data_IF_208206841960
#
_entry.id   IF_208206841960
#
_cell.length_a   1.000
_cell.length_b   1.000
_cell.length_c   1.000
_cell.angle_alpha   90.00
_cell.angle_beta   90.00
_cell.angle_gamma   90.00
#
_symmetry.space_group_name_H-M   'P 1'
#
loop_
_entity.id
_entity.type
_entity.pdbx_description
1 polymer ?
#
# COMPACT_ATOMS: atom_id res chain seq x y z
N UNK A 1 -42.97 -28.33 51.55
CA UNK A 1 -41.36 -28.38 50.38
C UNK A 1 -42.61 -28.42 48.66
N UNK A 2 -42.66 -27.53 48.59
CA UNK A 2 -42.66 -27.67 47.03
C UNK A 2 -41.32 -27.65 46.46
N UNK A 3 -40.29 -28.08 46.06
CA UNK A 3 -39.03 -27.54 44.84
C UNK A 3 -40.29 -27.06 43.40
N UNK A 4 -40.25 -26.06 43.31
CA UNK A 4 -40.09 -25.58 41.52
C UNK A 4 -38.82 -25.73 40.79
N UNK A 5 -39.11 -26.61 39.86
CA UNK A 5 -37.93 -27.59 39.15
C UNK A 5 -38.18 -26.16 38.05
N UNK A 6 -37.13 -25.35 37.69
CA UNK A 6 -36.84 -25.09 36.44
C UNK A 6 -35.57 -25.42 35.44
N UNK A 7 -36.73 -25.68 34.44
CA UNK A 7 -35.98 -26.05 33.26
C UNK A 7 -35.67 -25.07 32.50
N UNK A 8 -34.51 -24.87 32.50
CA UNK A 8 -33.82 -23.80 31.28
C UNK A 8 -33.78 -25.12 29.94
N UNK A 9 -34.18 -24.02 29.11
CA UNK A 9 -34.78 -24.95 27.47
C UNK A 9 -33.72 -23.79 26.58
N UNK A 10 -32.67 -24.54 26.43
CA UNK A 10 -30.86 -24.29 25.85
C UNK A 10 -31.43 -24.40 24.57
N UNK A 11 -32.37 -23.03 23.50
CA UNK A 11 -32.73 -23.37 22.45
C UNK A 11 -31.27 -23.49 21.78
N UNK A 12 -30.55 -24.71 21.62
CA UNK A 12 -29.80 -25.32 20.24
C UNK A 12 -30.73 -24.60 18.66
N UNK A 13 -29.95 -23.38 18.22
CA UNK A 13 -30.18 -23.07 16.81
C UNK A 13 -29.00 -23.75 16.31
N UNK A 14 -29.61 -25.20 15.70
CA UNK A 14 -29.37 -25.87 14.04
C UNK A 14 -29.26 -24.76 13.16
N UNK A 15 -28.34 -24.26 12.74
CA UNK A 15 -28.52 -23.37 11.12
C UNK A 15 -28.31 -25.13 10.47
N UNK A 16 -29.48 -25.04 9.96
CA UNK A 16 -29.26 -26.74 9.09
C UNK A 16 -29.45 -25.66 7.47
N UNK A 17 -27.96 -26.45 6.78
CA UNK A 17 -27.33 -25.03 5.42
C UNK A 17 -28.03 -26.63 4.77
N UNK A 18 -29.06 -25.90 4.43
CA UNK A 18 -29.71 -26.72 3.11
C UNK A 18 -28.60 -26.81 2.29
N UNK A 19 -28.04 -27.78 1.76
CA UNK A 19 -27.60 -28.15 0.48
C UNK A 19 -29.15 -28.21 -0.17
N UNK A 20 -28.96 -27.57 -1.42
CA UNK A 20 -30.13 -27.65 -2.29
C UNK A 20 -29.81 -28.76 -3.17
N UNK A 21 -30.33 -30.18 -2.88
CA UNK A 21 -30.54 -31.44 -3.97
C UNK A 21 -30.78 -31.00 -4.72
N UNK A 22 -30.64 -31.50 -5.82
CA UNK A 22 -30.38 -31.31 -7.50
C UNK A 22 -31.80 -30.99 -7.85
N UNK A 23 -32.82 -30.06 -8.14
CA UNK A 23 -33.90 -30.28 -9.06
C UNK A 23 -33.68 -31.07 -10.46
N UNK A 24 -34.13 -31.92 -10.33
CA UNK A 24 -34.29 -32.71 -11.69
C UNK A 24 -35.77 -32.68 -12.29
N UNK A 25 -35.64 -31.01 -12.68
CA UNK A 25 -37.00 -30.92 -13.55
C UNK A 25 -36.18 -29.80 -14.97
N UNK A 26 -36.39 -30.45 -15.87
CA UNK A 26 -35.80 -29.41 -17.53
C UNK A 26 -36.30 -28.38 -17.53
N UNK A 27 -36.20 -27.33 -16.69
CA UNK A 27 -36.84 -26.24 -17.02
C UNK A 27 -35.83 -25.77 -17.29
N UNK A 28 -35.01 -25.01 -18.89
CA UNK A 28 -34.26 -24.55 -19.39
C UNK A 28 -34.10 -23.04 -19.35
N UNK A 29 -34.08 -22.35 -18.22
CA UNK A 29 -34.24 -20.93 -18.23
C UNK A 29 -32.97 -20.63 -17.11
N UNK A 30 -32.69 -21.67 -16.22
CA UNK A 30 -31.97 -21.27 -14.72
C UNK A 30 -30.38 -20.90 -15.75
N UNK A 31 -29.26 -20.00 -15.33
CA UNK A 31 -28.02 -19.65 -16.27
C UNK A 31 -27.40 -20.24 -15.30
N UNK A 32 -26.76 -21.12 -15.82
CA UNK A 32 -25.61 -21.94 -15.45
C UNK A 32 -24.47 -21.17 -14.88
N UNK A 33 -24.39 -21.49 -13.28
CA UNK A 33 -23.17 -20.86 -12.68
C UNK A 33 -21.97 -21.37 -13.15
N UNK A 34 -21.16 -20.43 -13.69
CA UNK A 34 -19.59 -21.02 -13.78
C UNK A 34 -18.55 -20.36 -12.80
N UNK A 35 -18.45 -20.79 -11.79
CA UNK A 35 -17.33 -20.55 -10.74
C UNK A 35 -16.20 -20.33 -11.36
N UNK A 36 -15.40 -19.33 -10.59
CA UNK A 36 -14.00 -18.75 -11.10
C UNK A 36 -13.95 -17.35 -11.19
N UNK A 37 -12.33 -16.73 -11.10
CA UNK A 37 -12.34 -15.41 -11.16
C UNK A 37 -12.33 -14.93 -12.04
N UNK A 38 -13.61 -13.69 -11.75
CA UNK A 38 -14.43 -12.80 -12.66
C UNK A 38 -13.10 -11.46 -13.01
N UNK A 39 -12.36 -11.12 -12.20
CA UNK A 39 -11.35 -9.98 -12.32
C UNK A 39 -10.37 -10.34 -13.19
N UNK A 40 -10.70 -9.18 -14.11
CA UNK A 40 -9.65 -8.86 -15.53
C UNK A 40 -8.13 -8.72 -15.44
N UNK A 41 -8.05 -8.16 -14.42
CA UNK A 41 -6.99 -7.95 -13.33
C UNK A 41 -6.25 -9.13 -12.69
N UNK A 42 -6.59 -9.95 -12.62
CA UNK A 42 -6.27 -11.51 -11.84
C UNK A 42 -5.45 -12.23 -13.07
N UNK A 43 -4.47 -12.66 -12.52
CA UNK A 43 -3.58 -13.85 -13.00
C UNK A 43 -4.08 -14.87 -13.49
N UNK A 44 -4.97 -15.63 -12.81
CA UNK A 44 -6.12 -16.49 -12.74
C UNK A 44 -7.55 -16.52 -13.92
N UNK A 45 -7.93 -15.08 -14.21
CA UNK A 45 -9.09 -14.35 -15.13
C UNK A 45 -9.70 -15.81 -15.57
N UNK A 46 -10.75 -16.16 -15.60
CA UNK A 46 -11.96 -17.41 -16.32
C UNK A 46 -13.05 -16.28 -17.15
N UNK A 47 -12.39 -15.94 -18.09
CA UNK A 47 -13.24 -15.36 -19.37
C UNK A 47 -15.12 -16.29 -19.25
N UNK A 48 -15.10 -17.53 -18.94
CA UNK A 48 -15.98 -18.31 -18.64
C UNK A 48 -16.76 -18.45 -17.24
N UNK A 49 -16.22 -17.50 -16.58
CA UNK A 49 -16.67 -17.56 -15.37
C UNK A 49 -17.80 -16.36 -15.10
N UNK A 50 -18.87 -16.44 -14.69
CA UNK A 50 -19.65 -15.54 -14.02
C UNK A 50 -20.38 -15.66 -12.69
N UNK A 51 -19.54 -16.36 -11.72
CA UNK A 51 -19.83 -15.79 -10.05
C UNK A 51 -18.17 -15.94 -9.78
N UNK A 52 -17.81 -15.09 -8.93
CA UNK A 52 -16.40 -15.09 -8.23
C UNK A 52 -16.03 -16.30 -7.07
N UNK A 53 -15.18 -16.94 -7.69
CA UNK A 53 -15.03 -18.18 -6.41
C UNK A 53 -14.50 -17.49 -5.53
N UNK A 54 -13.29 -16.59 -5.04
CA UNK A 54 -12.80 -15.85 -4.46
C UNK A 54 -11.11 -16.69 -4.95
N UNK A 55 -10.75 -17.31 -5.64
CA UNK A 55 -9.25 -17.67 -6.33
C UNK A 55 -8.56 -16.72 -6.86
N UNK A 56 -9.16 -15.61 -7.08
CA UNK A 56 -8.34 -14.85 -7.92
C UNK A 56 -7.07 -14.43 -7.02
N UNK A 57 -5.78 -14.64 -7.86
CA UNK A 57 -4.66 -14.00 -7.15
C UNK A 57 -3.66 -13.16 -8.28
N UNK A 58 -3.24 -11.77 -7.52
CA UNK A 58 -2.81 -10.79 -8.61
C UNK A 58 -1.26 -10.45 -8.08
N UNK A 59 -0.88 -10.19 -9.47
CA UNK A 59 0.71 -9.81 -9.07
C UNK A 59 0.80 -8.74 -8.16
N UNK A 60 2.17 -8.58 -7.76
CA UNK A 60 2.55 -7.69 -6.47
C UNK A 60 2.75 -6.24 -7.87
N UNK A 61 3.20 -6.54 -8.63
CA UNK A 61 3.19 -5.25 -9.23
C UNK A 61 1.65 -4.35 -9.34
N UNK A 62 0.73 -5.56 -10.01
CA UNK A 62 -0.39 -4.92 -10.06
C UNK A 62 -1.10 -4.11 -9.10
N UNK A 63 -0.76 -5.18 -8.27
CA UNK A 63 -1.42 -4.41 -6.06
C UNK A 63 -0.74 -3.32 -6.18
N UNK A 64 0.49 -3.13 -6.42
CA UNK A 64 1.41 -1.75 -5.83
C UNK A 64 0.75 -0.36 -6.61
N UNK A 65 -0.22 -0.61 -7.58
CA UNK A 65 -0.93 0.26 -8.41
C UNK A 65 -1.65 0.89 -7.88
N UNK A 66 -2.02 2.50 -8.34
CA UNK A 66 -3.06 3.62 -7.71
C UNK A 66 -2.61 4.36 -6.60
N UNK A 67 -3.74 4.70 -5.85
CA UNK A 67 -3.79 5.75 -4.64
C UNK A 67 -3.26 4.92 -3.46
N UNK A 68 -2.54 5.41 -2.10
CA UNK A 68 -2.62 4.52 -1.12
C UNK A 68 -2.33 5.68 -0.25
N UNK A 69 -3.06 5.71 1.06
CA UNK A 69 -2.76 6.78 1.61
C UNK A 69 -1.33 6.46 2.38
N UNK A 70 -1.16 7.29 2.74
CA UNK A 70 0.51 6.66 4.38
C UNK A 70 0.02 7.60 5.50
N UNK A 71 1.12 6.94 6.62
CA UNK A 71 1.52 7.29 7.51
C UNK A 71 2.75 7.34 7.62
N UNK A 72 3.72 8.81 7.41
CA UNK A 72 5.10 9.06 7.72
C UNK A 72 5.26 8.94 8.91
N UNK A 73 6.14 8.03 9.47
CA UNK A 73 6.78 7.99 10.73
C UNK A 73 8.14 8.47 10.58
N UNK A 74 8.90 9.92 10.41
CA UNK A 74 10.42 10.03 10.00
C UNK A 74 11.02 10.59 11.39
N UNK A 75 12.40 10.81 11.38
CA UNK A 75 13.22 11.39 11.98
C UNK A 75 12.83 13.09 12.00
N UNK A 76 13.19 13.97 12.89
CA UNK A 76 13.15 14.85 13.19
C UNK A 76 15.11 15.46 13.41
N UNK A 77 14.39 16.15 11.95
CA UNK A 77 16.09 17.13 12.23
C UNK A 77 15.98 18.52 12.40
N UNK A 78 17.17 19.30 13.74
CA UNK A 78 17.14 20.27 13.62
C UNK A 78 18.56 21.20 13.53
N UNK A 79 18.76 21.97 12.74
CA UNK A 79 19.49 22.53 12.33
C UNK A 79 20.49 23.16 13.49
N UNK A 80 21.82 23.18 13.58
CA UNK A 80 22.21 23.20 14.35
C UNK A 80 22.72 25.01 14.76
N UNK A 81 22.16 25.50 13.59
CA UNK A 81 22.80 27.23 13.58
C UNK A 81 21.90 28.27 13.76
N UNK A 82 20.39 27.51 13.60
CA UNK A 82 19.21 28.38 13.45
C UNK A 82 18.11 28.02 14.53
N UNK A 83 18.14 26.79 14.84
CA UNK A 83 17.81 26.42 15.99
C UNK A 83 16.10 26.06 15.32
N UNK A 84 15.93 25.49 14.00
CA UNK A 84 15.32 25.29 13.15
C UNK A 84 14.93 23.94 12.87
N UNK A 85 13.94 23.09 13.36
CA UNK A 85 13.62 21.79 13.01
C UNK A 85 12.44 21.29 12.28
N UNK A 86 13.32 21.20 11.19
CA UNK A 86 12.64 20.08 9.97
C UNK A 86 11.94 18.67 9.81
N UNK A 87 10.61 18.57 10.12
CA UNK A 87 9.76 17.80 9.84
C UNK A 87 9.36 16.92 8.92
N UNK A 88 9.79 15.48 8.23
CA UNK A 88 9.20 15.21 7.14
C UNK A 88 7.49 14.50 7.36
N UNK A 89 7.51 14.40 8.57
CA UNK A 89 6.24 14.17 8.53
C UNK A 89 4.82 15.46 8.33
N UNK A 90 5.50 16.68 8.31
CA UNK A 90 4.50 17.82 8.05
C UNK A 90 4.75 18.05 6.68
N UNK A 91 5.53 17.59 5.65
CA UNK A 91 5.86 17.59 4.26
C UNK A 91 5.53 16.89 3.70
N UNK A 92 5.52 15.61 4.04
CA UNK A 92 4.74 14.54 3.24
C UNK A 92 3.28 14.87 2.96
N UNK A 93 2.48 14.29 1.90
CA UNK A 93 1.26 14.44 1.64
C UNK A 93 0.47 13.31 2.04
N UNK A 94 -0.49 13.07 2.82
CA UNK A 94 -2.14 12.22 3.37
C UNK A 94 -1.85 10.77 2.39
N UNK A 95 -1.38 11.13 1.08
CA UNK A 95 -1.40 10.03 0.27
C UNK A 95 -0.53 9.85 -1.10
N UNK A 96 -0.30 8.82 -1.64
CA UNK A 96 0.97 9.00 -3.38
C UNK A 96 0.27 8.26 -3.80
N UNK A 97 0.66 8.38 -5.20
CA UNK A 97 -0.22 7.64 -6.25
C UNK A 97 1.13 7.23 -7.03
N UNK A 98 1.18 5.75 -6.73
CA UNK A 98 1.78 4.53 -7.56
C UNK A 98 1.27 4.34 -9.19
N UNK A 99 2.37 4.54 -10.03
CA UNK A 99 2.46 4.17 -11.73
C UNK A 99 2.99 3.24 -12.10
N UNK A 100 2.43 2.65 -12.89
CA UNK A 100 3.62 1.38 -13.49
C UNK A 100 4.00 1.75 -14.67
N UNK A 101 5.13 1.42 -14.94
CA UNK A 101 6.37 1.50 -15.97
C UNK A 101 6.67 0.09 -16.75
N UNK A 102 7.62 0.32 -17.30
CA UNK A 102 8.16 -1.17 -18.30
C UNK A 102 9.22 -1.91 -17.21
N UNK A 103 9.00 -3.35 -17.37
CA UNK A 103 10.04 -3.95 -16.45
C UNK A 103 9.84 -4.00 -14.84
N UNK A 104 8.58 -3.73 -14.86
CA UNK A 104 8.24 -3.89 -13.15
C UNK A 104 8.45 -2.51 -12.60
N UNK A 105 9.13 -1.32 -13.39
CA UNK A 105 9.50 -0.14 -12.60
C UNK A 105 7.69 0.90 -12.20
N UNK A 106 8.10 1.24 -11.23
CA UNK A 106 7.06 2.16 -10.29
C UNK A 106 7.37 3.49 -10.03
N UNK A 107 6.59 4.53 -10.94
CA UNK A 107 6.61 5.97 -10.35
C UNK A 107 6.02 6.24 -9.43
N UNK A 108 6.02 7.06 -8.24
CA UNK A 108 5.70 6.84 -6.85
C UNK A 108 5.67 8.20 -6.97
N UNK A 109 4.95 9.01 -6.95
CA UNK A 109 4.28 10.54 -6.88
C UNK A 109 3.84 10.81 -5.39
N UNK A 110 4.54 11.31 -5.11
CA UNK A 110 4.90 12.23 -3.78
C UNK A 110 4.71 13.58 -3.34
N UNK A 111 3.30 13.84 -3.29
CA UNK A 111 2.88 15.83 -3.62
C UNK A 111 3.19 15.61 -4.81
N UNK A 112 4.19 16.81 -5.05
CA UNK A 112 4.63 16.88 -7.12
C UNK A 112 5.75 16.81 -7.35
N UNK A 113 6.32 15.65 -6.40
CA UNK A 113 7.72 14.98 -6.70
C UNK A 113 7.12 13.39 -7.53
N UNK A 114 8.36 13.16 -8.12
CA UNK A 114 7.83 11.34 -8.31
C UNK A 114 9.94 10.56 -7.62
N UNK A 115 9.48 9.85 -7.34
CA UNK A 115 10.51 9.16 -7.13
C UNK A 115 10.03 7.38 -7.72
N UNK A 116 11.42 7.02 -8.31
CA UNK A 116 11.51 5.93 -9.42
C UNK A 116 11.63 5.00 -8.55
N UNK A 117 10.81 3.75 -8.56
CA UNK A 117 11.02 1.79 -7.19
C UNK A 117 10.76 1.17 -8.78
N UNK A 118 11.55 0.00 -8.00
CA UNK A 118 10.98 -1.18 -8.52
C UNK A 118 10.83 -2.51 -8.04
N UNK A 119 9.72 -3.24 -8.24
CA UNK A 119 8.88 -4.30 -7.81
C UNK A 119 9.60 -5.57 -7.78
N UNK A 120 9.56 -6.89 -7.11
CA UNK A 120 9.61 -7.97 -7.62
C UNK A 120 8.25 -8.46 -7.55
N UNK A 121 8.70 -9.93 -8.10
CA UNK A 121 7.27 -11.04 -7.77
C UNK A 121 7.24 -11.35 -6.47
N UNK A 122 7.98 -10.92 -5.28
CA UNK A 122 7.49 -11.23 -4.09
C UNK A 122 6.57 -9.55 -3.41
N UNK A 123 7.15 -8.81 -3.81
CA UNK A 123 6.25 -7.60 -3.66
C UNK A 123 7.31 -6.58 -2.85
N UNK A 124 8.74 -7.06 -3.02
CA UNK A 124 9.54 -6.16 -2.49
C UNK A 124 10.10 -5.30 -3.30
N UNK A 125 9.91 -3.68 -3.05
CA UNK A 125 9.88 -2.57 -3.74
C UNK A 125 12.14 -2.20 -3.67
N UNK A 126 12.50 -1.55 -4.21
CA UNK A 126 13.78 -1.03 -3.90
C UNK A 126 13.58 0.35 -4.45
N UNK A 127 14.26 1.23 -3.86
CA UNK A 127 14.16 2.92 -3.93
C UNK A 127 15.59 2.96 -4.53
N UNK A 128 16.27 2.63 -5.91
CA UNK A 128 17.46 3.11 -5.73
C UNK A 128 17.94 4.18 -5.74
N UNK A 129 18.59 4.89 -5.41
CA UNK A 129 18.91 6.39 -5.06
C UNK A 129 19.12 7.51 -6.23
N UNK A 130 18.90 8.16 -5.78
CA UNK A 130 17.92 8.86 -6.58
C UNK A 130 18.11 10.86 -5.93
N UNK A 131 18.38 11.81 -7.22
CA UNK A 131 18.02 13.05 -6.56
C UNK A 131 16.80 13.74 -6.96
N UNK A 132 15.99 14.24 -5.97
CA UNK A 132 14.66 15.24 -6.41
C UNK A 132 14.69 16.46 -5.98
N UNK A 133 14.36 17.20 -6.40
CA UNK A 133 14.13 18.46 -6.14
C UNK A 133 12.56 18.68 -4.95
N UNK A 134 12.63 19.03 -3.84
CA UNK A 134 11.56 19.71 -2.60
C UNK A 134 11.96 20.59 -2.44
N UNK A 135 10.78 21.86 -2.99
CA UNK A 135 10.54 23.08 -2.36
C UNK A 135 10.10 22.97 -0.56
N UNK A 136 10.70 23.52 -0.01
CA UNK A 136 10.12 23.66 1.45
C UNK A 136 10.06 24.50 2.19
N UNK A 137 9.32 25.57 1.16
CA UNK A 137 9.05 26.98 1.13
C UNK A 137 9.77 28.03 1.65
N UNK A 138 10.63 27.91 1.15
CA UNK A 138 12.23 28.63 1.48
C UNK A 138 12.41 29.52 0.16
N UNK A 139 11.56 29.07 -0.70
CA UNK A 139 11.29 30.15 -2.02
C UNK A 139 12.43 29.32 -3.00
N UNK A 140 13.02 28.84 -2.93
CA UNK A 140 13.55 27.68 -4.19
C UNK A 140 13.82 26.35 -3.65
N UNK A 141 13.65 25.43 -4.33
CA UNK A 141 14.15 23.85 -4.47
C UNK A 141 14.86 23.78 -4.01
N UNK A 142 15.40 22.80 -3.07
CA UNK A 142 16.45 21.68 -2.87
C UNK A 142 16.35 20.83 -3.55
N UNK A 143 17.97 20.27 -4.02
CA UNK A 143 18.36 19.40 -4.49
C UNK A 143 18.55 18.12 -2.79
N UNK A 144 17.68 16.70 -2.76
CA UNK A 144 17.85 16.10 -1.86
C UNK A 144 18.13 15.12 -2.53
N UNK A 145 18.67 13.91 -2.34
CA UNK A 145 18.93 12.40 -2.72
C UNK A 145 17.59 11.66 -1.74
N UNK A 146 17.00 10.86 -2.24
CA UNK A 146 16.00 9.65 -1.81
C UNK A 146 16.54 8.34 -1.97
N UNK A 147 16.33 7.32 -1.29
CA UNK A 147 16.78 5.91 -1.54
C UNK A 147 15.51 4.87 -0.50
N UNK A 148 15.90 3.51 -0.57
CA UNK A 148 15.23 2.66 0.34
C UNK A 148 14.86 2.18 -0.28
N UNK A 149 13.56 1.36 0.20
CA UNK A 149 12.55 0.22 -0.35
C UNK A 149 11.62 -0.22 0.12
N UNK A 150 11.01 -0.92 0.51
CA UNK A 150 9.95 -1.00 0.94
C UNK A 150 9.34 -2.82 0.48
N UNK A 151 7.98 -2.71 0.96
CA UNK A 151 7.19 -4.05 0.32
C UNK A 151 5.87 -3.81 0.43
N UNK A 152 5.51 -4.83 -0.60
CA UNK A 152 3.73 -4.76 -0.48
C UNK A 152 3.58 -6.42 0.07
N UNK A 153 3.04 -6.19 1.35
CA UNK A 153 2.71 -7.18 2.31
C UNK A 153 1.50 -8.05 2.33
N UNK A 154 0.24 -7.54 1.26
CA UNK A 154 -1.25 -7.63 1.29
C UNK A 154 -1.97 -6.93 0.02
N UNK A 155 -2.65 -6.91 -0.30
CA UNK A 155 -3.22 -5.69 -1.37
C UNK A 155 -3.56 -4.79 -0.49
N UNK A 156 -4.03 -4.45 0.10
CA UNK A 156 -4.38 -3.32 1.13
C UNK A 156 -3.32 -2.89 2.26
N UNK A 157 -2.14 -3.51 2.17
CA UNK A 157 -1.25 -3.03 3.45
C UNK A 157 -0.05 -2.95 2.65
N UNK A 158 1.09 -2.09 2.85
CA UNK A 158 2.43 -1.85 2.58
C UNK A 158 3.21 -1.25 3.72
N UNK A 159 4.56 -1.03 3.57
CA UNK A 159 5.67 -0.36 3.84
C UNK A 159 6.58 0.06 2.67
N UNK A 160 6.90 1.38 3.30
CA UNK A 160 8.19 2.20 2.18
C UNK A 160 9.49 2.09 3.89
N UNK A 161 10.47 2.28 3.36
CA UNK A 161 11.74 2.45 4.52
C UNK A 161 12.77 3.50 3.64
N UNK A 162 12.39 5.06 3.95
CA UNK A 162 13.24 6.04 2.77
C UNK A 162 14.00 6.77 3.85
N UNK A 163 14.93 6.67 3.03
CA UNK A 163 16.27 7.35 3.83
C UNK A 163 16.29 8.78 2.92
N UNK A 164 16.15 9.74 3.28
CA UNK A 164 16.55 11.40 2.41
C UNK A 164 17.87 11.71 3.24
N UNK A 165 18.83 12.43 2.37
CA UNK A 165 19.62 13.03 2.46
C UNK A 165 19.89 14.08 1.79
N UNK A 166 20.55 15.07 2.78
CA UNK A 166 20.48 16.86 2.36
C UNK A 166 21.86 16.94 2.54
N UNK A 167 22.49 18.05 1.80
CA UNK A 167 23.60 18.66 1.65
C UNK A 167 23.60 19.95 1.36
N UNK A 168 23.67 20.68 2.58
CA UNK A 168 23.52 21.90 2.95
C UNK A 168 24.90 22.89 2.57
N UNK A 169 25.41 23.91 1.60
CA UNK A 169 26.45 24.45 2.02
C UNK A 169 25.77 25.82 2.46
N UNK A 170 26.23 26.25 4.20
CA UNK A 170 25.64 27.08 4.24
C UNK A 170 26.91 28.16 4.06
N UNK A 171 27.67 28.17 4.08
CA UNK A 171 29.03 29.47 3.76
C UNK A 171 29.51 29.08 2.13
N UNK A 172 30.05 29.33 1.25
CA UNK A 172 31.14 29.01 0.13
C UNK A 172 32.41 28.90 1.48
N UNK A 173 33.13 28.16 0.96
CA UNK A 173 34.09 27.71 1.61
C UNK A 173 34.33 27.24 2.85
N UNK A 174 32.74 26.85 3.34
CA UNK A 174 33.09 26.01 4.80
C UNK A 174 32.36 24.83 4.46
N UNK A 175 32.84 23.68 5.21
CA UNK A 175 32.22 22.27 5.12
C UNK A 175 30.56 22.81 4.99
N UNK A 176 30.25 21.71 4.01
CA UNK A 176 28.31 21.81 4.21
C UNK A 176 27.88 20.64 5.15
N UNK A 177 26.64 20.84 5.53
CA UNK A 177 26.40 19.91 6.66
C UNK A 177 25.82 18.91 5.76
N UNK A 178 25.97 17.70 5.70
CA UNK A 178 25.49 16.54 5.12
C UNK A 178 24.53 15.48 6.50
N UNK A 179 23.02 15.36 6.10
CA UNK A 179 22.52 14.85 7.10
C UNK A 179 21.43 13.30 6.49
N UNK A 180 21.45 12.96 7.42
CA UNK A 180 20.17 11.75 6.65
C UNK A 180 18.65 11.47 7.62
N UNK A 181 17.82 11.27 7.14
CA UNK A 181 16.62 11.69 8.02
C UNK A 181 15.77 10.27 7.41
N UNK A 182 15.59 9.30 8.09
CA UNK A 182 14.98 7.71 8.50
C UNK A 182 13.70 7.80 8.45
N UNK A 183 12.76 7.94 7.20
CA UNK A 183 11.29 7.44 6.82
C UNK A 183 10.85 6.48 7.20
N UNK A 184 9.98 5.64 8.15
CA UNK A 184 9.12 4.48 8.07
C UNK A 184 7.62 4.99 7.77
N UNK A 185 7.17 4.42 6.28
CA UNK A 185 6.06 4.85 5.71
C UNK A 185 5.20 3.61 5.53
N UNK A 186 4.30 3.65 6.36
CA UNK A 186 2.73 2.31 6.26
C UNK A 186 2.21 3.25 5.19
N UNK A 187 1.82 2.35 4.55
CA UNK A 187 0.68 2.34 3.12
C UNK A 187 -0.39 1.21 3.40
N UNK A 188 -1.27 2.13 3.30
CA UNK A 188 -2.65 1.62 3.79
C UNK A 188 -4.07 1.94 2.44
N UNK A 189 -4.81 1.09 2.44
CA UNK A 189 -6.05 1.38 1.06
C UNK A 189 -7.50 0.44 1.82
#
# INVERSE_FOLDING_TARGET
MRKTLYLLSVSVIIFSCSKEDEDNTPNNNTPTIVEGCIDSLALNFDPLANSDDGSCYYSYYDIALGLWNITPDCDEFTIPIIDSTISLNDQLPENIDVQGGSNNLLYIEIGETQVNGNIDNNGNIIVPKQTISLDMGFGSPMDIDVEGGGSITSPNVGNMDLTYSFDIEIIPGFPGISEEVECAITLYR
#
